data_IF_850593843760
#
_entry.id   IF_850593843760
#
_cell.length_a   1.000
_cell.length_b   1.000
_cell.length_c   1.000
_cell.angle_alpha   90.00
_cell.angle_beta   90.00
_cell.angle_gamma   90.00
#
_symmetry.space_group_name_H-M   'P 1'
#
loop_
_entity.id
_entity.type
_entity.pdbx_description
1 polymer ?
#
# COMPACT_ATOMS: atom_id res chain seq x y z
N UNK A 1 -2.63 -16.22 14.58
CA UNK A 1 -2.22 -15.34 15.03
C UNK A 1 -2.69 -14.53 13.78
N UNK A 2 -2.17 -14.35 12.73
CA UNK A 2 -2.95 -12.83 11.75
C UNK A 2 -4.16 -12.56 11.79
N UNK A 3 -5.19 -13.57 11.96
CA UNK A 3 -6.80 -13.57 11.80
C UNK A 3 -7.13 -12.68 12.65
N UNK A 4 -6.64 -12.56 14.29
CA UNK A 4 -6.71 -11.56 15.45
C UNK A 4 -6.63 -10.25 15.01
N UNK A 5 -5.53 -9.95 13.97
CA UNK A 5 -5.39 -8.31 13.70
C UNK A 5 -6.00 -7.75 12.91
N UNK A 6 -6.27 -8.80 11.62
CA UNK A 6 -7.48 -8.19 11.07
C UNK A 6 -8.92 -8.19 11.24
N UNK A 7 -9.36 -9.25 12.41
CA UNK A 7 -10.72 -8.87 12.99
C UNK A 7 -10.93 -7.77 13.97
N UNK A 8 -9.67 -6.77 14.54
CA UNK A 8 -9.67 -6.35 15.52
C UNK A 8 -9.47 -5.02 14.71
N UNK A 9 -8.94 -4.51 13.32
CA UNK A 9 -8.48 -3.37 13.06
C UNK A 9 -9.74 -3.06 12.06
N UNK A 10 -10.55 -4.36 11.45
CA UNK A 10 -11.98 -3.96 10.48
C UNK A 10 -12.51 -3.82 11.64
N UNK A 11 -13.08 -4.17 12.63
CA UNK A 11 -14.03 -4.08 14.02
C UNK A 11 -14.03 -2.38 14.52
N UNK A 12 -12.67 -2.02 14.61
CA UNK A 12 -12.82 -0.57 15.05
C UNK A 12 -13.24 0.41 14.16
N UNK A 13 -12.71 0.38 12.55
CA UNK A 13 -13.23 1.01 11.58
C UNK A 13 -14.85 1.01 10.85
N UNK A 14 -15.38 0.06 10.88
CA UNK A 14 -16.86 -0.23 10.60
C UNK A 14 -18.00 0.38 11.40
N UNK A 15 -17.33 0.97 12.14
CA UNK A 15 -18.88 1.51 13.33
C UNK A 15 -19.09 2.74 12.85
N UNK A 16 -18.21 3.58 12.18
CA UNK A 16 -19.25 4.71 11.22
C UNK A 16 -18.69 4.78 9.93
N UNK A 17 -18.37 4.01 9.36
CA UNK A 17 -18.07 4.04 7.61
C UNK A 17 -19.08 3.22 6.73
N UNK A 18 -20.30 3.78 5.91
CA UNK A 18 -21.23 3.55 4.77
C UNK A 18 -20.64 2.70 4.63
N UNK A 19 -20.62 1.48 4.04
CA UNK A 19 -19.79 0.37 3.56
C UNK A 19 -19.85 0.93 1.88
N UNK A 20 -18.50 1.96 1.70
CA UNK A 20 -18.97 1.65 0.15
C UNK A 20 -18.45 0.51 -0.39
N UNK A 21 -19.12 0.31 -1.17
CA UNK A 21 -18.96 -1.25 -2.14
C UNK A 21 -17.49 -1.52 -2.15
N UNK A 22 -16.96 -2.28 -1.69
CA UNK A 22 -15.81 -3.22 -2.12
C UNK A 22 -15.99 -3.40 -3.26
N UNK A 23 -14.58 -3.00 -4.35
CA UNK A 23 -15.04 -2.63 -5.58
C UNK A 23 -15.60 -3.89 -6.25
N UNK A 24 -16.30 -3.57 -7.24
CA UNK A 24 -16.57 -4.80 -8.70
C UNK A 24 -15.54 -5.79 -8.53
N UNK A 25 -15.95 -6.98 -8.06
CA UNK A 25 -15.12 -8.13 -7.97
C UNK A 25 -14.25 -8.23 -9.04
N UNK A 26 -12.95 -8.41 -9.08
CA UNK A 26 -11.74 -8.76 -9.72
C UNK A 26 -12.73 -9.36 -11.05
N UNK A 27 -12.22 -8.54 -12.29
CA UNK A 27 -12.81 -9.43 -13.29
C UNK A 27 -12.27 -11.35 -13.37
N UNK A 28 -13.26 -12.23 -13.48
CA UNK A 28 -12.12 -13.52 -13.10
C UNK A 28 -11.06 -13.43 -13.70
N UNK A 29 -9.67 -14.04 -12.79
CA UNK A 29 -8.38 -14.21 -13.16
C UNK A 29 -8.50 -14.40 -14.65
N UNK A 30 -7.26 -14.17 -15.13
CA UNK A 30 -7.56 -15.60 -16.52
C UNK A 30 -7.60 -17.14 -16.21
N UNK A 31 -8.42 -17.74 -17.05
CA UNK A 31 -8.71 -19.00 -16.39
C UNK A 31 -7.38 -19.66 -16.83
N UNK A 32 -6.53 -20.05 -16.33
CA UNK A 32 -5.29 -20.87 -15.88
C UNK A 32 -6.08 -22.11 -16.40
N UNK A 33 -6.36 -22.52 -17.41
CA UNK A 33 -7.68 -23.79 -18.03
C UNK A 33 -8.55 -23.65 -16.80
N UNK A 34 -9.04 -25.40 -16.54
CA UNK A 34 -10.05 -24.94 -15.37
C UNK A 34 -9.63 -24.86 -14.27
N UNK A 35 -8.52 -24.12 -13.68
CA UNK A 35 -8.32 -23.91 -12.67
C UNK A 35 -8.81 -22.91 -12.04
N UNK A 36 -9.02 -22.72 -10.33
CA UNK A 36 -10.11 -22.07 -9.51
C UNK A 36 -8.90 -21.77 -8.72
N UNK A 37 -8.30 -20.60 -8.78
CA UNK A 37 -7.43 -19.51 -8.08
C UNK A 37 -8.40 -19.64 -6.02
N UNK A 38 -7.73 -20.20 -4.99
CA UNK A 38 -8.01 -20.37 -3.83
C UNK A 38 -7.14 -19.80 -3.03
N UNK A 39 -6.35 -19.97 -3.09
CA UNK A 39 -4.63 -19.10 -2.76
C UNK A 39 -4.94 -17.04 -2.31
N UNK A 40 -5.63 -16.44 -1.96
CA UNK A 40 -5.48 -15.50 -1.52
C UNK A 40 -4.63 -15.02 -0.26
N UNK A 41 -4.15 -15.77 0.33
CA UNK A 41 -3.37 -15.79 0.98
C UNK A 41 -2.14 -15.58 0.80
N UNK A 42 -1.44 -16.57 -0.33
CA UNK A 42 -0.22 -16.48 -0.93
C UNK A 42 0.00 -15.06 -1.69
N UNK A 43 -0.98 -14.51 -2.71
CA UNK A 43 -0.91 -13.18 -3.06
C UNK A 43 -2.50 -12.75 -3.83
N UNK A 44 -2.87 -11.59 -4.34
CA UNK A 44 -3.56 -11.49 -5.25
C UNK A 44 -3.79 -10.86 -6.45
N UNK A 45 -5.01 -11.44 -7.35
CA UNK A 45 -4.09 -10.64 -8.87
C UNK A 45 -4.47 -8.90 -8.76
N UNK A 46 -3.73 -8.17 -9.69
CA UNK A 46 -3.84 -7.00 -9.94
C UNK A 46 -5.43 -6.30 -10.27
N UNK A 47 -6.11 -5.67 -9.66
CA UNK A 47 -6.88 -4.94 -10.18
C UNK A 47 -7.10 -3.86 -11.47
N UNK A 48 -7.59 -4.42 -12.28
CA UNK A 48 -7.43 -3.61 -13.65
C UNK A 48 -7.16 -1.85 -13.53
N UNK A 49 -7.64 -1.04 -12.64
CA UNK A 49 -7.71 0.50 -12.29
C UNK A 49 -6.51 0.30 -11.05
N UNK A 50 -5.88 -0.45 -10.27
CA UNK A 50 -4.50 -0.13 -10.21
C UNK A 50 -3.40 -0.43 -11.42
N UNK A 51 -3.53 -1.61 -12.02
CA UNK A 51 -2.31 -1.55 -12.92
C UNK A 51 -2.61 0.02 -14.20
N UNK A 52 -3.99 0.58 -14.34
CA UNK A 52 -3.99 1.49 -15.38
C UNK A 52 -3.34 2.74 -14.62
N UNK A 53 -3.72 2.58 -13.02
CA UNK A 53 -3.13 3.87 -12.47
C UNK A 53 -1.42 4.02 -12.33
N UNK A 54 -1.17 2.82 -12.13
CA UNK A 54 0.51 2.34 -12.08
C UNK A 54 1.37 3.04 -13.39
N UNK A 55 1.02 2.81 -14.69
CA UNK A 55 0.91 2.35 -15.99
C UNK A 55 1.63 3.87 -16.25
N UNK A 56 0.87 4.83 -15.92
CA UNK A 56 1.71 6.22 -16.55
C UNK A 56 3.15 6.48 -16.18
N UNK A 57 3.63 5.87 -14.44
CA UNK A 57 4.46 6.32 -13.93
C UNK A 57 6.12 5.05 -14.49
N UNK A 58 5.16 4.09 -15.37
CA UNK A 58 6.20 3.26 -16.19
C UNK A 58 6.77 3.38 -17.19
N UNK A 59 5.92 4.44 -17.84
CA UNK A 59 6.28 4.60 -19.49
C UNK A 59 6.36 6.21 -19.94
N UNK A 60 5.23 7.07 -19.09
CA UNK A 60 5.21 8.50 -19.26
C UNK A 60 6.28 9.26 -18.11
N UNK A 61 5.63 8.86 -16.82
CA UNK A 61 6.26 9.82 -15.53
C UNK A 61 7.64 8.71 -15.14
N UNK A 62 8.42 9.10 -15.75
CA UNK A 62 9.80 8.20 -15.47
C UNK A 62 11.03 9.13 -14.69
N UNK A 63 10.74 10.29 -14.21
CA UNK A 63 12.03 11.04 -14.07
C UNK A 63 11.70 10.54 -12.52
N UNK A 64 13.02 10.75 -11.51
CA UNK A 64 13.23 10.32 -10.53
C UNK A 64 12.71 11.48 -9.85
N UNK A 65 11.61 10.82 -8.59
CA UNK A 65 10.75 12.32 -7.88
C UNK A 65 11.59 13.20 -7.13
N UNK A 66 13.42 12.64 -6.84
CA UNK A 66 14.07 13.68 -5.74
C UNK A 66 14.30 15.23 -7.04
N UNK A 67 14.27 14.88 -8.16
CA UNK A 67 14.67 16.09 -8.92
C UNK A 67 13.70 17.11 -9.06
N UNK A 68 14.56 18.28 -9.32
CA UNK A 68 13.86 19.39 -8.95
C UNK A 68 13.05 19.83 -10.75
N UNK A 69 13.34 19.14 -11.43
CA UNK A 69 13.16 19.67 -13.11
C UNK A 69 12.27 18.89 -13.40
N UNK A 70 10.86 19.56 -14.32
CA UNK A 70 9.86 19.20 -15.22
C UNK A 70 9.15 17.71 -14.94
N UNK A 71 9.95 16.55 -15.47
CA UNK A 71 9.79 15.77 -15.94
C UNK A 71 10.14 14.63 -14.31
N UNK A 72 9.99 15.64 -13.59
CA UNK A 72 10.65 14.61 -11.75
C UNK A 72 9.04 15.02 -11.41
N UNK A 73 8.21 16.33 -11.37
CA UNK A 73 6.87 17.12 -10.65
C UNK A 73 5.82 15.76 -11.05
N UNK A 74 5.71 15.00 -11.90
CA UNK A 74 4.51 14.30 -12.22
C UNK A 74 4.73 13.07 -11.37
N UNK A 75 6.02 12.68 -10.79
CA UNK A 75 6.44 11.38 -10.08
C UNK A 75 6.48 11.70 -8.46
N UNK A 76 7.12 13.11 -8.28
CA UNK A 76 6.51 13.38 -6.69
C UNK A 76 5.25 13.66 -6.49
N UNK A 77 4.48 14.54 -7.62
CA UNK A 77 3.19 14.37 -6.89
C UNK A 77 2.34 13.06 -7.01
N UNK A 78 2.53 12.10 -7.49
CA UNK A 78 2.00 10.77 -7.65
C UNK A 78 2.49 9.90 -6.59
N UNK A 79 3.62 10.18 -6.13
CA UNK A 79 4.14 9.82 -4.43
C UNK A 79 3.41 10.37 -3.59
N UNK A 80 3.30 11.31 -3.23
CA UNK A 80 2.55 12.40 -2.51
C UNK A 80 0.98 12.27 -2.21
N UNK A 81 0.35 11.98 -3.77
CA UNK A 81 -1.29 11.25 -3.64
C UNK A 81 -0.96 9.61 -3.05
N UNK A 82 -0.70 8.92 -3.70
CA UNK A 82 -0.27 7.55 -2.85
C UNK A 82 -0.21 7.49 -1.17
N UNK A 83 0.81 8.34 -0.78
CA UNK A 83 0.77 8.85 0.50
C UNK A 83 -0.43 8.83 1.04
N UNK A 84 -1.08 10.12 0.86
CA UNK A 84 -2.36 10.89 1.10
C UNK A 84 -3.14 9.90 1.30
N UNK A 85 -3.21 8.51 0.45
CA UNK A 85 -4.36 7.92 0.38
C UNK A 85 -4.38 6.88 1.42
N UNK A 86 -2.71 6.26 1.78
CA UNK A 86 -2.62 5.57 2.67
C UNK A 86 -2.96 6.14 3.70
N UNK A 87 -2.45 7.12 4.06
CA UNK A 87 -2.78 8.14 5.48
C UNK A 87 -4.06 8.01 5.95
N UNK A 88 -5.24 8.23 4.59
CA UNK A 88 -6.40 8.08 5.05
C UNK A 88 -6.89 7.11 5.35
N UNK A 89 -6.26 5.76 4.50
CA UNK A 89 -7.05 4.49 4.65
C UNK A 89 -6.74 4.33 5.76
N UNK A 90 -5.71 4.43 6.88
CA UNK A 90 -5.58 4.17 7.87
C UNK A 90 -5.61 5.04 9.49
N UNK A 91 -5.99 6.00 8.91
CA UNK A 91 -6.39 6.96 9.90
C UNK A 91 -4.79 7.42 10.37
N UNK A 92 -4.01 7.85 9.44
CA UNK A 92 -2.73 8.23 10.24
C UNK A 92 -2.06 9.74 9.55
N UNK A 93 -0.87 9.91 9.81
CA UNK A 93 -0.73 11.06 8.80
C UNK A 93 0.33 11.06 8.23
N UNK A 94 0.39 11.82 7.15
CA UNK A 94 1.35 12.29 5.78
C UNK A 94 2.65 11.47 6.04
N UNK A 95 3.63 12.20 7.24
CA UNK A 95 4.61 12.05 7.89
C UNK A 95 4.85 10.39 8.22
N UNK A 96 3.59 9.33 8.78
CA UNK A 96 3.76 8.55 9.26
C UNK A 96 3.77 7.41 8.42
N UNK A 97 3.94 7.73 6.93
CA UNK A 97 3.82 7.11 6.05
C UNK A 97 5.44 6.47 5.74
N UNK A 98 5.68 5.55 5.54
CA UNK A 98 6.78 5.37 4.43
C UNK A 98 6.42 4.01 3.88
N UNK A 99 7.13 3.69 2.20
CA UNK A 99 6.89 3.44 1.30
C UNK A 99 8.32 2.04 1.29
N UNK A 100 7.88 0.90 1.52
CA UNK A 100 9.16 -0.24 1.56
C UNK A 100 8.72 -1.00 0.21
N UNK A 101 10.07 -2.02 -0.14
CA UNK A 101 9.84 -2.89 -1.25
C UNK A 101 8.98 -3.79 -0.42
N UNK A 102 8.98 -4.23 0.27
CA UNK A 102 8.01 -5.22 0.88
C UNK A 102 7.15 -5.42 2.34
N UNK A 103 6.49 -5.88 2.67
CA UNK A 103 5.79 -6.58 4.24
C UNK A 103 7.29 -6.60 4.80
N UNK A 104 7.98 -7.74 4.53
CA UNK A 104 9.33 -8.39 5.22
C UNK A 104 9.70 -7.26 5.75
N UNK A 105 10.16 -5.93 4.29
CA UNK A 105 11.05 -4.95 4.61
C UNK A 105 10.58 -4.19 6.14
N UNK A 106 9.37 -3.79 5.83
CA UNK A 106 8.47 -3.08 6.82
C UNK A 106 8.55 -3.69 8.43
N UNK A 107 8.22 -5.02 8.40
CA UNK A 107 8.59 -5.93 9.29
C UNK A 107 10.18 -5.58 10.46
N UNK A 108 11.19 -6.13 8.98
CA UNK A 108 12.60 -5.57 9.96
C UNK A 108 12.66 -4.18 9.89
N UNK A 109 12.36 -3.13 9.31
CA UNK A 109 12.46 -1.58 9.55
C UNK A 109 12.35 -1.03 10.77
N UNK A 110 10.81 -1.72 11.45
CA UNK A 110 9.91 -1.58 12.47
C UNK A 110 10.58 -1.85 13.72
N UNK A 111 11.45 -2.89 13.79
CA UNK A 111 12.07 -3.86 14.74
C UNK A 111 13.35 -2.94 15.05
N UNK A 112 14.51 -2.84 14.09
CA UNK A 112 15.48 -1.96 13.57
C UNK A 112 15.20 -0.55 14.39
N UNK A 113 14.64 0.23 13.94
CA UNK A 113 14.09 1.42 14.40
C UNK A 113 13.66 1.34 15.25
N UNK A 114 12.69 0.40 16.04
CA UNK A 114 12.43 0.47 17.35
C UNK A 114 13.74 0.66 18.59
N UNK A 115 14.62 -0.08 18.22
CA UNK A 115 15.82 -0.27 18.84
C UNK A 115 16.41 0.93 18.98
N UNK A 116 16.90 1.43 17.43
CA UNK A 116 17.95 2.15 17.15
C UNK A 116 16.96 3.55 18.09
N UNK A 117 15.89 3.89 18.35
CA UNK A 117 14.79 5.03 18.92
C UNK A 117 15.31 4.88 20.25
N UNK A 118 15.26 3.58 21.00
CA UNK A 118 15.76 3.27 22.63
C UNK A 118 17.36 3.61 22.69
N UNK A 119 17.99 2.97 21.88
CA UNK A 119 19.54 2.91 21.70
C UNK A 119 19.87 4.91 22.41
N UNK A 120 18.95 5.96 21.22
CA UNK A 120 19.08 7.27 21.20
C UNK A 120 18.81 7.55 22.53
N UNK A 121 17.16 7.11 23.21
CA UNK A 121 16.92 7.64 24.40
C UNK A 121 17.97 7.47 25.36
N UNK A 122 18.87 6.31 25.38
CA UNK A 122 19.53 6.36 26.64
C UNK A 122 20.82 7.10 26.47
N UNK A 123 21.68 7.70 25.37
CA UNK A 123 22.43 8.61 25.37
C UNK A 123 22.22 10.01 25.29
#
# INVERSE_FOLDING_TARGET
SQFTIIRHLIRRHLMGATATKIGTPLPRAPEHGRCIYLDYQATTPVWPEVAAAAEPYLRLHWGNPSSGHAFARPCAAGVQRARSSLAELIGASNDEILFTGCGSEADNHAILGALEAEEARRR
#
